data_IF_973189337260
#
_entry.id   IF_973189337260
#
_cell.length_a   1.000
_cell.length_b   1.000
_cell.length_c   1.000
_cell.angle_alpha   90.00
_cell.angle_beta   90.00
_cell.angle_gamma   90.00
#
_symmetry.space_group_name_H-M   'P 1'
#
loop_
_entity.id
_entity.type
_entity.pdbx_description
1 polymer ?
#
# COMPACT_ATOMS: atom_id res chain seq x y z
N UNK A 1 64.27 -13.50 7.69
CA UNK A 1 63.28 -12.55 6.22
C UNK A 1 61.88 -13.50 5.75
N UNK A 2 61.27 -14.70 6.28
CA UNK A 2 60.61 -15.59 6.31
C UNK A 2 58.79 -15.50 7.07
N UNK A 3 59.81 -14.57 8.27
CA UNK A 3 58.31 -14.29 9.24
C UNK A 3 57.81 -13.17 8.88
N UNK A 4 57.78 -12.14 8.03
CA UNK A 4 57.20 -11.05 8.16
C UNK A 4 56.11 -11.40 6.87
N UNK A 5 56.45 -12.22 5.92
CA UNK A 5 55.47 -12.49 4.54
C UNK A 5 54.31 -13.09 4.70
N UNK A 6 54.60 -14.22 5.75
CA UNK A 6 53.15 -14.97 6.48
C UNK A 6 52.55 -13.92 7.31
N UNK A 7 52.81 -13.02 7.84
CA UNK A 7 51.88 -12.16 8.82
C UNK A 7 50.98 -11.41 7.80
N UNK A 8 51.87 -10.93 6.45
CA UNK A 8 51.30 -10.02 5.49
C UNK A 8 50.43 -10.63 4.76
N UNK A 9 50.48 -12.04 4.49
CA UNK A 9 49.28 -13.25 4.16
C UNK A 9 48.18 -13.14 5.18
N UNK A 10 48.37 -13.52 6.22
CA UNK A 10 47.21 -13.84 6.71
C UNK A 10 46.19 -12.23 7.01
N UNK A 11 47.02 -11.30 7.16
CA UNK A 11 46.44 -9.92 7.51
C UNK A 11 45.40 -9.47 6.17
N UNK A 12 46.52 -10.04 4.99
CA UNK A 12 45.36 -9.64 3.54
C UNK A 12 44.27 -10.49 3.47
N UNK A 13 44.72 -11.66 3.98
CA UNK A 13 43.22 -13.06 3.60
C UNK A 13 41.73 -12.09 4.88
N UNK A 14 42.64 -12.15 5.68
CA UNK A 14 41.39 -11.51 6.35
C UNK A 14 40.53 -10.26 6.57
N UNK A 15 41.12 -9.48 5.93
CA UNK A 15 40.81 -7.83 5.10
C UNK A 15 39.67 -8.66 4.55
N UNK A 16 40.10 -9.48 3.60
CA UNK A 16 39.70 -9.54 2.20
C UNK A 16 38.09 -10.30 2.59
N UNK A 17 38.06 -11.31 3.50
CA UNK A 17 37.25 -11.74 4.11
C UNK A 17 35.96 -10.59 4.58
N UNK A 18 36.73 -9.78 5.79
CA UNK A 18 35.83 -9.39 5.86
C UNK A 18 35.27 -8.26 5.29
N UNK A 19 35.97 -8.32 3.95
CA UNK A 19 35.21 -7.17 2.80
C UNK A 19 34.12 -7.99 2.53
N UNK A 20 34.18 -9.21 2.38
CA UNK A 20 33.07 -10.33 1.70
C UNK A 20 32.24 -10.46 2.20
N UNK A 21 32.65 -10.60 3.34
CA UNK A 21 31.18 -10.77 5.18
C UNK A 21 30.36 -9.92 5.27
N UNK A 22 31.02 -8.34 4.84
CA UNK A 22 30.63 -6.97 5.08
C UNK A 22 29.54 -7.16 3.82
N UNK A 23 30.63 -7.18 2.61
CA UNK A 23 29.43 -6.83 1.35
C UNK A 23 28.21 -7.74 1.35
N UNK A 24 28.24 -8.93 1.59
CA UNK A 24 27.69 -10.26 2.01
C UNK A 24 26.33 -9.40 3.25
N UNK A 25 26.49 -8.94 4.26
CA UNK A 25 25.32 -8.46 5.03
C UNK A 25 25.11 -7.13 4.16
N UNK A 26 25.58 -6.41 4.12
CA UNK A 26 25.49 -5.39 3.38
C UNK A 26 24.07 -5.39 2.06
N UNK A 27 24.20 -6.25 1.14
CA UNK A 27 23.96 -7.21 -0.07
C UNK A 27 22.63 -7.95 1.04
N UNK A 28 22.41 -8.39 2.01
CA UNK A 28 21.48 -8.93 2.71
C UNK A 28 20.46 -8.00 3.66
N UNK A 29 21.32 -7.09 3.91
CA UNK A 29 20.30 -5.90 4.39
C UNK A 29 19.86 -5.47 3.43
N UNK A 30 20.47 -4.62 2.42
CA UNK A 30 19.86 -4.04 1.02
C UNK A 30 18.81 -5.34 0.01
N UNK A 31 18.91 -6.55 0.49
CA UNK A 31 17.75 -7.11 0.28
C UNK A 31 16.67 -7.38 1.67
N UNK A 32 16.48 -6.23 1.98
CA UNK A 32 15.28 -5.19 3.06
C UNK A 32 14.21 -5.65 2.29
N UNK A 33 13.44 -6.93 3.19
CA UNK A 33 12.74 -8.29 2.49
C UNK A 33 11.20 -7.00 1.87
N UNK A 34 11.32 -6.25 0.72
CA UNK A 34 10.38 -5.84 -0.15
C UNK A 34 8.83 -5.90 0.30
N UNK A 35 8.25 -5.34 0.98
CA UNK A 35 6.85 -6.44 1.56
C UNK A 35 5.86 -5.97 0.40
N UNK A 36 4.84 -6.90 0.41
CA UNK A 36 3.91 -7.08 -0.64
C UNK A 36 2.41 -6.89 0.10
N UNK A 37 2.10 -5.86 0.60
CA UNK A 37 0.78 -5.63 1.30
C UNK A 37 -0.78 -4.93 1.01
N UNK A 38 -1.84 -5.75 0.86
CA UNK A 38 -2.58 -5.58 -0.07
C UNK A 38 -3.86 -5.97 1.41
N UNK A 39 -4.67 -4.20 1.32
CA UNK A 39 -5.79 -4.21 2.20
C UNK A 39 -6.80 -3.94 1.03
N UNK A 40 -8.18 -5.23 1.40
CA UNK A 40 -9.11 -4.71 0.64
C UNK A 40 -10.28 -4.53 1.62
N UNK A 41 -10.49 -3.11 1.23
CA UNK A 41 -11.80 -2.82 2.42
C UNK A 41 -12.95 -2.89 1.27
N UNK A 42 -14.36 -3.75 2.15
CA UNK A 42 -15.65 -3.18 1.91
C UNK A 42 -16.09 -2.32 2.92
N UNK A 43 -17.33 -1.13 2.80
CA UNK A 43 -17.66 -0.56 3.44
C UNK A 43 -19.08 -0.44 3.07
N UNK A 44 -20.17 0.18 3.84
CA UNK A 44 -21.48 0.58 3.46
C UNK A 44 -21.80 1.57 3.81
N UNK A 45 -22.12 2.73 3.24
CA UNK A 45 -21.42 4.30 3.59
C UNK A 45 -23.12 5.19 3.41
N UNK A 46 -23.43 5.87 4.36
CA UNK A 46 -24.71 6.44 4.15
C UNK A 46 -24.64 7.87 3.73
N UNK A 47 -25.36 8.25 2.90
CA UNK A 47 -25.08 9.60 2.51
C UNK A 47 -24.16 9.76 1.19
N UNK A 48 -23.84 8.35 0.42
CA UNK A 48 -22.84 7.89 -0.55
C UNK A 48 -22.76 9.15 -1.38
N UNK A 49 -21.06 9.32 -2.00
CA UNK A 49 -20.89 10.76 -2.63
C UNK A 49 -21.48 10.19 -4.19
N UNK A 50 -22.17 11.10 -4.91
CA UNK A 50 -22.80 10.95 -5.95
C UNK A 50 -21.76 11.82 -7.37
N UNK A 51 -22.20 11.46 -8.23
CA UNK A 51 -22.05 12.14 -9.68
C UNK A 51 -21.64 13.86 -9.52
N UNK A 52 -22.14 14.44 -8.81
CA UNK A 52 -21.77 15.94 -8.11
C UNK A 52 -20.65 15.60 -7.16
N UNK A 53 -20.23 14.67 -6.45
CA UNK A 53 -19.12 14.90 -5.42
C UNK A 53 -17.76 14.41 -5.73
N UNK A 54 -17.39 14.21 -6.81
CA UNK A 54 -16.35 13.75 -7.08
C UNK A 54 -15.63 14.33 -7.05
N UNK A 55 -15.21 15.46 -6.48
CA UNK A 55 -14.31 16.06 -5.70
C UNK A 55 -13.83 16.08 -4.81
N UNK A 56 -15.21 15.50 -3.79
CA UNK A 56 -14.64 15.06 -2.43
C UNK A 56 -14.10 13.58 -2.09
N UNK A 57 -14.45 12.71 -3.15
CA UNK A 57 -13.88 11.21 -3.48
C UNK A 57 -12.05 11.63 -3.91
N UNK A 58 -12.38 12.44 -5.04
CA UNK A 58 -10.45 12.91 -5.39
C UNK A 58 -10.01 13.64 -4.32
N UNK A 59 -10.22 14.71 -3.40
CA UNK A 59 -9.47 15.07 -2.28
C UNK A 59 -9.30 14.00 -1.31
N UNK A 60 -10.31 13.26 -0.89
CA UNK A 60 -10.06 12.56 0.24
C UNK A 60 -8.98 11.34 -0.60
N UNK A 61 -9.20 10.68 -1.50
CA UNK A 61 -7.83 10.51 -2.29
C UNK A 61 -6.53 10.80 -2.17
N UNK A 62 -5.98 11.96 -2.83
CA UNK A 62 -5.33 12.47 -2.62
C UNK A 62 -4.44 13.26 -0.68
N UNK A 63 -5.47 13.35 -0.10
CA UNK A 63 -5.44 13.41 1.62
C UNK A 63 -4.92 11.64 2.08
N UNK A 64 -5.41 10.53 1.83
CA UNK A 64 -5.10 9.55 2.00
C UNK A 64 -3.82 9.32 1.25
N UNK A 65 -3.12 9.79 0.09
CA UNK A 65 -1.42 9.43 -0.40
C UNK A 65 -0.72 10.12 0.65
N UNK A 66 -1.48 11.02 0.75
CA UNK A 66 -0.25 11.66 1.93
C UNK A 66 -0.53 11.28 2.86
N UNK A 67 -1.00 10.59 3.57
CA UNK A 67 -1.07 10.02 5.03
C UNK A 67 -0.68 9.11 5.04
N UNK A 68 -0.63 8.58 3.97
CA UNK A 68 0.09 6.66 3.96
C UNK A 68 1.54 7.11 3.42
N UNK A 69 2.23 7.93 3.65
CA UNK A 69 3.64 8.81 2.94
C UNK A 69 3.78 7.66 1.58
N UNK A 70 3.17 7.55 0.78
CA UNK A 70 3.36 7.22 -0.84
C UNK A 70 3.74 8.42 -1.49
N UNK A 71 4.41 8.06 -2.57
CA UNK A 71 4.78 8.45 -3.41
C UNK A 71 4.30 8.69 -5.21
N UNK A 72 3.28 9.26 -5.61
CA UNK A 72 2.21 9.37 -6.50
C UNK A 72 3.23 8.93 -7.21
N UNK A 73 2.91 8.33 -8.78
CA UNK A 73 3.61 7.99 -9.80
C UNK A 73 2.74 8.74 -11.08
N UNK A 74 0.98 8.50 -10.37
CA UNK A 74 0.38 8.74 -11.80
C UNK A 74 -1.13 8.96 -11.00
N UNK A 75 -2.17 10.21 -11.61
CA UNK A 75 -3.29 10.24 -10.51
C UNK A 75 -2.95 11.00 -9.75
N UNK A 76 -4.15 10.93 -8.49
CA UNK A 76 -5.58 9.93 -8.52
C UNK A 76 -6.34 10.63 -9.69
N UNK A 77 -6.93 9.42 -11.28
CA UNK A 77 -7.95 9.75 -11.49
C UNK A 77 -9.12 9.40 -10.94
N UNK A 78 -10.15 10.40 -11.82
CA UNK A 78 -11.56 9.89 -11.16
C UNK A 78 -12.69 10.18 -12.48
N UNK A 79 -13.76 8.79 -12.43
CA UNK A 79 -14.49 9.10 -13.10
C UNK A 79 -15.98 8.34 -12.73
N UNK A 80 -17.15 8.80 -13.43
CA UNK A 80 -18.24 8.58 -13.14
C UNK A 80 -18.98 7.42 -13.81
N UNK A 81 -19.54 6.19 -13.21
CA UNK A 81 -19.95 5.76 -14.50
C UNK A 81 -21.60 5.98 -14.46
N UNK A 82 -22.66 6.02 -15.67
CA UNK A 82 -23.97 6.58 -15.32
C UNK A 82 -24.77 5.19 -16.05
N UNK A 83 -24.38 3.79 -15.38
CA UNK A 83 -25.06 2.82 -16.25
C UNK A 83 -25.97 2.46 -14.88
N UNK A 84 -27.45 1.95 -15.17
CA UNK A 84 -28.15 1.27 -14.60
C UNK A 84 -27.36 -0.12 -13.23
N UNK A 85 -27.64 -0.47 -12.35
CA UNK A 85 -27.31 -1.67 -11.76
C UNK A 85 -25.47 -1.40 -11.51
N UNK A 86 -24.77 -0.28 -11.98
CA UNK A 86 -23.52 -0.34 -11.99
C UNK A 86 -22.92 1.50 -11.59
N UNK A 87 -24.06 2.08 -11.34
CA UNK A 87 -23.66 3.58 -11.28
C UNK A 87 -23.05 3.83 -9.82
N UNK A 88 -22.14 4.61 -10.15
CA UNK A 88 -21.03 4.88 -9.22
C UNK A 88 -19.89 5.84 -9.81
N UNK A 89 -18.68 6.38 -9.09
CA UNK A 89 -17.34 6.23 -9.06
C UNK A 89 -16.43 5.35 -9.08
N UNK A 90 -15.45 5.52 -9.88
CA UNK A 90 -13.72 4.52 -9.63
C UNK A 90 -13.00 6.06 -9.76
N UNK A 91 -12.28 5.94 -8.27
CA UNK A 91 -10.89 6.59 -8.51
C UNK A 91 -9.80 6.01 -8.06
N UNK A 92 -8.84 6.04 -9.05
CA UNK A 92 -7.29 5.34 -9.03
C UNK A 92 -6.27 5.79 -8.91
N UNK A 93 -5.12 5.89 -8.24
CA UNK A 93 -3.85 6.13 -8.10
C UNK A 93 -2.72 5.53 -8.28
N UNK A 94 -1.97 5.62 -9.07
CA UNK A 94 -0.79 4.63 -9.26
C UNK A 94 0.30 5.17 -8.16
N UNK A 95 1.12 4.74 -7.23
CA UNK A 95 2.08 4.86 -6.06
C UNK A 95 3.50 4.16 -7.00
N UNK A 96 4.33 4.51 -6.80
CA UNK A 96 5.76 4.19 -7.54
C UNK A 96 5.89 2.42 -8.30
N UNK A 97 5.41 1.59 -7.04
CA UNK A 97 5.47 0.16 -6.89
C UNK A 97 4.02 -0.66 -6.97
N UNK A 98 3.06 0.66 -7.06
CA UNK A 98 2.18 -0.44 -6.52
C UNK A 98 0.35 0.81 -6.59
N UNK A 99 -0.77 0.45 -6.10
CA UNK A 99 -1.80 1.36 -6.04
C UNK A 99 -2.87 1.28 -5.26
N UNK A 100 -3.83 2.33 -5.50
CA UNK A 100 -4.88 2.89 -4.87
C UNK A 100 -6.29 2.23 -5.59
N UNK A 101 -6.87 1.73 -5.55
CA UNK A 101 -8.46 1.81 -6.40
C UNK A 101 -9.65 1.68 -5.58
N UNK A 102 -10.31 2.95 -5.06
CA UNK A 102 -11.85 2.75 -5.01
C UNK A 102 -12.76 2.75 -5.41
N UNK A 103 -13.79 2.02 -5.78
CA UNK A 103 -14.86 1.41 -6.29
C UNK A 103 -16.18 2.20 -5.49
N UNK A 104 -16.86 2.76 -5.68
CA UNK A 104 -18.13 3.35 -5.36
C UNK A 104 -19.44 2.85 -5.82
N UNK A 105 -20.28 2.49 -5.40
CA UNK A 105 -21.66 2.05 -6.12
C UNK A 105 -22.94 2.97 -4.86
N UNK A 106 -23.37 4.08 -5.81
CA UNK A 106 -24.00 4.98 -4.93
C UNK A 106 -25.83 4.88 -5.18
N UNK A 107 -26.07 3.36 -6.05
CA UNK A 107 -27.45 3.15 -6.16
C UNK A 107 -28.24 3.24 -4.88
N UNK A 108 -27.84 2.54 -4.14
CA UNK A 108 -28.60 1.66 -3.27
C UNK A 108 -28.07 2.65 -1.87
N UNK A 109 -29.08 2.48 -0.95
CA UNK A 109 -28.59 3.09 0.44
C UNK A 109 -28.92 2.14 1.59
N UNK A 110 -27.89 1.98 2.49
CA UNK A 110 -26.46 2.51 2.42
C UNK A 110 -25.59 2.45 0.97
N UNK A 111 -24.81 3.04 0.51
CA UNK A 111 -23.91 3.18 -0.83
C UNK A 111 -22.59 1.78 -0.31
N UNK A 112 -22.21 1.69 -1.67
CA UNK A 112 -21.68 0.33 -1.18
C UNK A 112 -19.86 1.34 -1.76
N UNK A 113 -18.30 0.85 -0.70
CA UNK A 113 -16.91 1.34 -0.95
C UNK A 113 -16.31 -0.09 -0.94
N UNK A 114 -15.54 -0.15 -2.09
CA UNK A 114 -14.82 -0.87 -2.33
C UNK A 114 -13.79 -0.56 -2.73
N UNK A 115 -12.76 -0.60 -1.81
CA UNK A 115 -10.95 -0.07 -2.06
C UNK A 115 -10.09 -0.81 -1.95
N UNK A 116 -9.28 -0.82 -3.07
CA UNK A 116 -7.81 -1.77 -2.87
C UNK A 116 -6.73 -0.61 -2.41
N UNK A 117 -6.30 -0.80 -1.24
CA UNK A 117 -4.81 -0.25 -1.14
C UNK A 117 -3.62 -1.66 -1.33
N UNK A 118 -2.87 -1.55 -2.45
CA UNK A 118 -2.05 -2.63 -2.65
C UNK A 118 -0.18 -1.71 -2.27
N UNK A 119 0.40 -2.11 -1.42
CA UNK A 119 1.09 -1.00 -1.01
C UNK A 119 2.75 -2.03 -1.40
N UNK A 120 4.26 -1.42 -1.49
CA UNK A 120 5.18 -2.74 -1.34
C UNK A 120 6.31 -1.86 -0.04
N UNK A 121 5.31 -1.72 0.39
CA UNK A 121 5.94 -0.19 2.44
C UNK A 121 5.21 -1.13 3.29
N UNK A 122 5.69 -0.74 4.03
CA UNK A 122 4.59 -1.28 5.96
C UNK A 122 3.71 0.18 5.61
N UNK A 123 2.13 -0.80 6.19
CA UNK A 123 1.41 0.40 6.01
C UNK A 123 0.45 0.25 7.34
N UNK A 124 0.41 0.88 8.27
CA UNK A 124 -0.32 1.14 9.18
C UNK A 124 -2.19 0.90 8.95
N UNK A 125 -3.00 -0.12 8.77
CA UNK A 125 -4.18 -0.03 8.73
C UNK A 125 -5.05 0.42 9.20
N UNK A 126 -4.73 0.73 9.89
CA UNK A 126 -5.42 1.12 11.16
C UNK A 126 -5.78 3.33 10.46
N UNK A 127 -4.43 3.68 10.22
CA UNK A 127 -4.32 4.93 9.60
C UNK A 127 -5.57 4.93 8.22
N UNK A 128 -5.53 4.04 7.48
CA UNK A 128 -6.92 3.86 6.76
C UNK A 128 -7.59 4.03 6.80
N UNK A 129 -8.25 3.08 8.29
CA UNK A 129 -9.60 2.88 8.71
C UNK A 129 -9.89 3.83 9.13
N UNK A 130 -9.21 4.32 10.21
CA UNK A 130 -9.90 5.55 10.76
C UNK A 130 -9.75 6.63 9.74
N UNK A 131 -9.31 7.31 8.78
CA UNK A 131 -9.30 7.65 7.45
C UNK A 131 -10.72 7.75 6.95
N UNK A 132 -11.20 6.68 6.69
CA UNK A 132 -12.43 6.17 6.20
C UNK A 132 -13.59 6.49 6.84
N UNK A 133 -13.52 6.06 7.85
CA UNK A 133 -14.73 6.22 9.11
C UNK A 133 -14.60 7.86 9.53
N UNK A 134 -13.42 8.53 9.65
CA UNK A 134 -13.73 10.13 10.23
C UNK A 134 -14.40 11.05 8.61
N UNK A 135 -14.19 10.28 7.24
CA UNK A 135 -14.58 10.92 6.54
C UNK A 135 -15.85 10.75 5.61
N UNK A 136 -16.46 9.64 6.07
CA UNK A 136 -17.83 9.07 5.49
C UNK A 136 -18.69 8.12 6.44
N UNK A 137 -19.61 8.94 6.46
CA UNK A 137 -20.66 8.11 7.61
C UNK A 137 -20.88 6.27 7.44
N UNK A 138 -19.76 5.62 7.51
CA UNK A 138 -19.77 4.14 7.63
C UNK A 138 -20.51 3.55 8.51
N UNK A 139 -21.52 3.03 7.86
CA UNK A 139 -22.48 2.12 8.72
C UNK A 139 -21.97 0.37 9.01
N UNK A 140 -21.04 0.09 7.89
CA UNK A 140 -20.55 -1.37 8.21
C UNK A 140 -19.21 -1.09 7.59
N UNK A 141 -18.22 -1.70 8.45
CA UNK A 141 -16.92 -1.85 7.60
C UNK A 141 -16.10 -3.52 7.70
N UNK A 142 -15.69 -3.80 6.55
CA UNK A 142 -15.37 -5.13 6.68
C UNK A 142 -13.71 -5.26 5.93
N UNK A 143 -12.60 -5.72 6.02
CA UNK A 143 -11.52 -5.65 5.20
C UNK A 143 -10.70 -6.79 5.65
N UNK A 144 -10.08 -7.68 4.99
CA UNK A 144 -9.17 -8.34 4.86
C UNK A 144 -7.34 -7.40 4.34
N UNK A 145 -6.93 -8.19 5.14
CA UNK A 145 -5.00 -7.57 4.91
C UNK A 145 -4.65 -8.78 4.42
N UNK A 146 -3.69 -9.00 3.57
CA UNK A 146 -3.12 -10.15 2.64
C UNK A 146 -1.73 -9.48 2.67
N UNK A 147 -0.47 -10.52 3.05
CA UNK A 147 0.58 -10.58 2.75
C UNK A 147 0.35 -11.41 1.14
N UNK A 148 1.45 -10.63 0.36
CA UNK A 148 1.43 -11.38 -1.17
C UNK A 148 2.80 -11.45 -1.63
N UNK A 149 3.52 -10.78 -0.61
CA UNK A 149 5.38 -11.58 -0.95
C UNK A 149 5.46 -12.82 -1.81
N UNK A 150 5.41 -14.41 -0.67
CA UNK A 150 5.49 -15.19 -1.59
C UNK A 150 4.48 -16.03 -1.76
N UNK A 151 3.50 -15.67 -0.90
CA UNK A 151 1.86 -16.67 -1.02
C UNK A 151 0.96 -15.42 -0.87
N UNK A 152 -0.66 -15.76 -1.02
CA UNK A 152 -1.51 -15.36 -0.48
C UNK A 152 -2.01 -15.26 0.67
N UNK A 153 -1.56 -14.64 2.11
CA UNK A 153 -1.25 -14.77 3.34
C UNK A 153 -2.39 -14.02 3.91
N UNK A 154 -3.34 -14.72 4.37
CA UNK A 154 -4.69 -13.86 5.55
C UNK A 154 -3.44 -12.84 6.51
N UNK A 155 -3.82 -12.00 6.63
CA UNK A 155 -2.26 -11.38 8.32
C UNK A 155 -3.80 -10.79 8.80
N UNK A 156 -4.84 -10.25 8.73
CA UNK A 156 -5.65 -9.91 9.85
C UNK A 156 -6.96 -9.09 8.51
N UNK A 157 -7.94 -9.77 9.95
CA UNK A 157 -9.40 -9.75 9.20
C UNK A 157 -10.43 -8.63 9.81
N UNK A 158 -11.43 -8.35 9.77
CA UNK A 158 -12.87 -8.01 10.53
C UNK A 158 -13.69 -7.31 9.64
#
# INVERSE_FOLDING_TARGET
MLYSDINFFFIFVRENYIKVYNCYYQYNSILMKLEHKHLIVRAEVNNCPKKGDLHIVLNWMNHLIKLIDMKLLQGPTISYVDQKGNRGTTCMALIETSHIVLHIWDEFEPGLFQLDLYSCKDVDINIVINNLQESFDIKKLEYKFLDRLNNLTLVEQS
#
